data_IF_185342370280
#
_entry.id   IF_185342370280
#
_cell.length_a   1.000
_cell.length_b   1.000
_cell.length_c   1.000
_cell.angle_alpha   90.00
_cell.angle_beta   90.00
_cell.angle_gamma   90.00
#
_symmetry.space_group_name_H-M   'P 1'
#
loop_
_entity.id
_entity.type
_entity.pdbx_description
1 polymer ?
#
# COMPACT_ATOMS: atom_id res chain seq x y z
N UNK A 1 -5.26 5.43 -23.93
CA UNK A 1 -5.45 5.72 -22.35
C UNK A 1 -4.57 3.96 -21.93
N UNK A 2 -3.39 3.86 -20.87
CA UNK A 2 -3.05 2.68 -20.61
C UNK A 2 -4.33 1.50 -20.27
N UNK A 3 -4.23 0.47 -21.25
CA UNK A 3 -5.23 -0.99 -20.95
C UNK A 3 -4.40 -1.90 -19.32
N UNK A 4 -5.43 -1.61 -18.63
CA UNK A 4 -5.16 -2.56 -17.42
C UNK A 4 -5.53 -4.04 -17.45
N UNK A 5 -4.86 -4.84 -16.81
CA UNK A 5 -5.30 -6.27 -16.87
C UNK A 5 -5.35 -6.67 -15.09
N UNK A 6 -6.44 -7.45 -15.09
CA UNK A 6 -6.27 -8.22 -14.00
C UNK A 6 -5.20 -9.01 -13.21
N UNK A 7 -4.64 -9.09 -11.90
CA UNK A 7 -2.89 -9.47 -11.60
C UNK A 7 -2.27 -8.58 -11.71
N UNK A 8 -2.52 -7.60 -12.67
CA UNK A 8 -1.05 -6.30 -12.91
C UNK A 8 -0.91 -5.59 -11.63
N UNK A 9 0.67 -5.75 -11.25
CA UNK A 9 1.19 -4.28 -10.68
C UNK A 9 0.92 -3.52 -11.12
N UNK A 10 0.40 -2.06 -10.57
CA UNK A 10 0.36 -0.94 -10.83
C UNK A 10 1.29 0.21 -9.63
N UNK A 11 1.52 1.24 -9.91
CA UNK A 11 2.46 2.36 -8.80
C UNK A 11 1.28 3.25 -8.69
N UNK A 12 0.32 3.74 -7.57
CA UNK A 12 -0.30 4.68 -7.62
C UNK A 12 0.71 6.16 -7.73
N UNK A 13 0.28 7.03 -8.63
CA UNK A 13 0.25 8.73 -9.17
C UNK A 13 0.28 9.70 -8.33
N UNK A 14 -1.12 9.41 -8.22
CA UNK A 14 -2.30 10.69 -7.25
C UNK A 14 -2.94 9.70 -6.26
N UNK A 15 -2.93 10.39 -5.04
CA UNK A 15 -3.63 9.78 -4.35
C UNK A 15 -4.64 11.00 -3.78
N UNK A 16 -4.35 11.90 -4.28
CA UNK A 16 -5.35 13.17 -4.17
C UNK A 16 -7.08 13.16 -4.43
N UNK A 17 -8.16 13.73 -3.81
CA UNK A 17 -9.54 13.70 -4.10
C UNK A 17 -9.95 15.15 -3.89
N UNK A 18 -10.48 15.44 -5.11
CA UNK A 18 -11.20 16.39 -5.03
C UNK A 18 -12.67 17.01 -4.77
N UNK A 19 -13.32 15.85 -4.60
CA UNK A 19 -14.83 15.73 -3.98
C UNK A 19 -15.32 14.61 -2.89
N UNK A 20 -13.80 14.28 -2.27
CA UNK A 20 -13.72 13.56 -0.93
C UNK A 20 -13.15 13.76 0.11
N UNK A 21 -13.47 13.44 1.39
CA UNK A 21 -12.33 14.70 2.44
C UNK A 21 -12.07 13.39 3.57
N UNK A 22 -12.61 11.97 3.07
CA UNK A 22 -12.29 10.93 3.53
C UNK A 22 -10.95 10.15 3.16
N UNK A 23 -10.70 9.52 3.89
CA UNK A 23 -9.28 9.16 3.53
C UNK A 23 -9.55 8.06 2.67
N UNK A 24 -8.90 7.48 1.16
CA UNK A 24 -9.60 6.66 0.19
C UNK A 24 -8.27 5.22 0.40
N UNK A 25 -7.34 5.21 1.11
CA UNK A 25 -6.47 4.00 1.36
C UNK A 25 -5.07 4.27 0.51
N UNK A 26 -5.23 4.49 -0.75
CA UNK A 26 -4.38 4.91 -1.77
C UNK A 26 -3.08 5.77 -1.29
N UNK A 27 -2.13 5.45 -1.52
CA UNK A 27 -0.95 6.37 -1.01
C UNK A 27 0.43 6.68 -2.71
N UNK A 28 0.03 7.49 -3.18
CA UNK A 28 1.40 7.86 -3.96
C UNK A 28 2.68 7.66 -4.08
N UNK A 29 2.95 6.63 -5.12
CA UNK A 29 4.52 5.92 -4.54
C UNK A 29 4.14 4.34 -4.23
N UNK A 30 3.09 4.40 -3.99
CA UNK A 30 2.77 2.84 -3.41
C UNK A 30 2.43 1.83 -4.67
N UNK A 31 2.58 0.43 -4.42
CA UNK A 31 2.47 -0.76 -5.42
C UNK A 31 1.06 -1.48 -5.11
N UNK A 32 0.22 -1.45 -5.87
CA UNK A 32 -1.14 -2.52 -6.04
C UNK A 32 -0.88 -2.89 -7.11
N UNK A 33 -2.27 -4.27 -6.81
CA UNK A 33 -2.64 -5.18 -7.84
C UNK A 33 -4.01 -5.22 -8.17
N UNK A 34 -3.96 -4.92 -9.36
CA UNK A 34 -5.18 -4.73 -9.86
C UNK A 34 -6.08 -6.08 -9.64
N UNK A 35 -7.32 -5.95 -9.50
CA UNK A 35 -8.17 -7.32 -9.14
C UNK A 35 -9.86 -7.35 -9.64
N UNK A 36 -9.99 -5.86 -10.65
CA UNK A 36 -10.99 -5.26 -11.86
C UNK A 36 -10.47 -4.49 -12.40
N UNK A 37 -11.13 -4.24 -13.43
CA UNK A 37 -11.09 -3.40 -14.56
C UNK A 37 -12.28 -3.16 -15.34
N UNK A 38 -12.82 -1.88 -15.35
CA UNK A 38 -13.79 -1.64 -16.45
C UNK A 38 -14.70 -0.26 -16.16
N UNK A 39 -15.26 0.29 -16.90
CA UNK A 39 -16.15 1.33 -17.39
C UNK A 39 -17.13 0.89 -15.57
N UNK A 40 -17.24 2.30 -15.41
CA UNK A 40 -18.12 2.62 -13.80
C UNK A 40 -18.68 4.63 -14.23
N UNK A 41 -19.68 4.62 -14.02
CA UNK A 41 -20.88 5.43 -13.87
C UNK A 41 -21.00 6.06 -12.46
N UNK A 42 -20.02 7.06 -11.89
CA UNK A 42 -20.37 7.16 -10.55
C UNK A 42 -21.14 8.75 -10.44
N UNK A 43 -22.27 9.22 -9.59
CA UNK A 43 -23.21 10.33 -9.71
C UNK A 43 -22.49 11.41 -9.45
N UNK A 44 -21.46 11.61 -8.74
CA UNK A 44 -20.83 12.65 -9.00
C UNK A 44 -19.64 13.00 -9.51
N UNK A 45 -18.94 11.88 -9.84
CA UNK A 45 -17.54 12.15 -10.97
C UNK A 45 -17.95 11.72 -11.97
N UNK A 46 -19.06 11.20 -12.61
CA UNK A 46 -19.41 11.39 -13.70
C UNK A 46 -18.93 9.43 -14.17
N UNK A 47 -18.89 9.42 -15.57
CA UNK A 47 -18.31 7.85 -16.30
C UNK A 47 -16.76 8.00 -16.61
N UNK A 48 -16.44 7.12 -15.96
CA UNK A 48 -14.65 6.83 -16.25
C UNK A 48 -14.20 5.69 -16.27
N UNK A 49 -12.97 4.94 -16.72
CA UNK A 49 -12.23 3.88 -16.65
C UNK A 49 -11.95 3.37 -15.24
N UNK A 50 -12.29 2.61 -14.55
CA UNK A 50 -11.97 2.20 -13.40
C UNK A 50 -10.97 1.18 -12.91
N UNK A 51 -10.12 0.96 -11.61
CA UNK A 51 -9.70 -0.36 -11.09
C UNK A 51 -10.33 -0.75 -9.71
N UNK A 52 -9.98 -1.54 -9.46
CA UNK A 52 -10.13 -2.00 -8.19
C UNK A 52 -8.46 -2.51 -7.78
N UNK A 53 -8.63 -2.37 -6.52
CA UNK A 53 -6.93 -3.64 -6.27
C UNK A 53 -7.35 -4.32 -4.90
N UNK A 54 -6.39 -5.67 -5.06
CA UNK A 54 -6.27 -6.55 -4.40
C UNK A 54 -6.11 -5.83 -2.73
N UNK A 55 -5.39 -5.01 -2.64
CA UNK A 55 -4.75 -4.93 -0.76
C UNK A 55 -5.88 -4.13 -0.66
N UNK A 56 -6.75 -3.55 -1.25
CA UNK A 56 -8.00 -2.25 -0.85
C UNK A 56 -9.58 -2.72 -1.15
N UNK A 57 -10.13 -2.51 -0.58
CA UNK A 57 -11.68 -3.03 -0.32
C UNK A 57 -12.10 -2.08 0.28
N UNK A 58 -13.09 -0.95 -0.36
CA UNK A 58 -13.66 0.39 0.01
C UNK A 58 -14.66 0.40 0.37
N UNK A 59 -15.47 -0.99 1.17
CA UNK A 59 -16.09 -1.25 2.00
C UNK A 59 -17.71 -1.02 1.00
N UNK A 60 -18.95 -0.53 2.21
CA UNK A 60 -20.02 -0.79 1.27
C UNK A 60 -20.44 0.35 1.01
N UNK A 61 -20.37 1.32 0.27
CA UNK A 61 -21.02 3.01 -0.09
C UNK A 61 -22.33 2.64 -0.60
N UNK A 62 -23.26 1.59 -0.76
CA UNK A 62 -24.24 1.56 -1.44
C UNK A 62 -25.67 1.23 -0.31
N UNK A 63 -25.68 2.04 0.60
CA UNK A 63 -26.62 2.46 1.47
C UNK A 63 -27.77 2.62 1.02
N UNK A 64 -29.21 2.62 2.03
CA UNK A 64 -30.44 2.92 1.32
C UNK A 64 -30.28 4.25 0.42
N UNK A 65 -29.86 5.31 0.69
CA UNK A 65 -29.46 6.87 -0.41
C UNK A 65 -28.40 5.90 -1.42
N UNK A 66 -28.48 4.93 -2.02
CA UNK A 66 -27.75 4.31 -3.01
C UNK A 66 -26.61 5.52 -3.39
N UNK A 67 -26.20 6.24 -2.82
CA UNK A 67 -25.15 7.51 -3.63
C UNK A 67 -23.69 6.42 -4.04
N UNK A 68 -23.46 5.60 -3.41
CA UNK A 68 -22.20 4.41 -3.72
C UNK A 68 -22.46 3.32 -4.32
N UNK A 69 -21.67 2.70 -4.35
CA UNK A 69 -21.22 1.09 -5.02
C UNK A 69 -20.77 0.40 -3.71
N UNK A 70 -20.97 -1.18 -3.46
CA UNK A 70 -20.14 -1.62 -3.01
C UNK A 70 -18.48 -1.83 -3.73
N UNK A 71 -17.71 -1.37 -2.47
CA UNK A 71 -16.31 -1.59 -3.40
C UNK A 71 -16.45 -0.45 -4.29
N UNK A 72 -16.40 0.51 -4.22
CA UNK A 72 -15.96 1.98 -5.27
C UNK A 72 -14.74 1.39 -6.11
N UNK A 73 -14.79 1.51 -7.64
CA UNK A 73 -13.56 1.61 -8.17
C UNK A 73 -12.58 3.08 -8.46
N UNK A 74 -11.77 2.86 -8.10
CA UNK A 74 -10.69 3.84 -8.04
C UNK A 74 -10.49 4.29 -10.10
N UNK A 75 -10.46 5.30 -10.10
CA UNK A 75 -9.89 6.35 -11.58
C UNK A 75 -8.76 5.61 -11.84
N UNK A 76 -8.94 5.00 -12.86
CA UNK A 76 -7.53 4.25 -13.45
C UNK A 76 -6.29 5.03 -13.73
N UNK A 77 -6.99 6.36 -14.25
CA UNK A 77 -5.60 7.43 -14.50
C UNK A 77 -4.92 7.97 -13.21
N UNK A 78 -4.91 7.47 -11.73
CA UNK A 78 -4.54 7.82 -10.71
C UNK A 78 -3.73 6.95 -10.88
N UNK A 79 -3.29 5.73 -11.82
CA UNK A 79 -2.40 4.43 -11.42
C UNK A 79 -1.23 4.61 -12.89
N UNK A 80 -0.24 4.01 -13.25
CA UNK A 80 0.76 3.89 -13.80
C UNK A 80 1.19 1.95 -13.79
N UNK A 81 0.88 1.67 -15.01
CA UNK A 81 1.70 -0.17 -14.94
C UNK A 81 3.16 -0.24 -14.91
N UNK A 82 3.12 -0.93 -13.77
CA UNK A 82 4.16 -1.08 -13.57
C UNK A 82 5.17 -2.12 -14.83
N UNK A 83 6.12 -1.72 -15.65
CA UNK A 83 6.48 -2.59 -16.77
C UNK A 83 7.49 -3.54 -15.95
N UNK A 84 7.32 -4.83 -16.16
CA UNK A 84 8.25 -5.57 -15.65
C UNK A 84 9.91 -5.68 -16.02
N UNK A 85 10.89 -5.84 -15.05
CA UNK A 85 12.28 -5.75 -15.60
C UNK A 85 12.32 -6.79 -17.00
N UNK A 86 11.81 -7.47 -17.36
CA UNK A 86 11.58 -8.42 -18.50
C UNK A 86 12.14 -7.33 -19.67
N UNK A 87 11.63 -5.99 -19.78
CA UNK A 87 11.97 -4.88 -20.89
C UNK A 87 13.38 -4.68 -20.70
N UNK A 88 13.39 -3.70 -19.15
CA UNK A 88 15.06 -3.45 -19.20
C UNK A 88 15.87 -5.02 -19.43
N UNK A 89 15.57 -5.95 -18.96
CA UNK A 89 16.52 -7.15 -19.11
C UNK A 89 16.59 -7.66 -20.82
N UNK A 90 15.90 -7.12 -21.62
CA UNK A 90 15.97 -7.33 -23.26
C UNK A 90 16.49 -5.89 -23.56
N UNK A 91 16.52 -5.18 -22.80
CA UNK A 91 16.76 -4.06 -23.26
C UNK A 91 18.65 -3.50 -22.83
N UNK A 92 19.25 -5.03 -22.12
CA UNK A 92 20.50 -4.71 -21.90
C UNK A 92 20.92 -3.67 -19.89
N UNK A 93 18.96 -3.15 -19.83
CA UNK A 93 19.57 -2.10 -18.58
C UNK A 93 19.86 -2.66 -17.36
N UNK A 94 21.42 -3.28 -16.82
CA UNK A 94 21.62 -3.66 -15.70
C UNK A 94 20.74 -1.72 -14.43
N UNK A 95 19.44 -2.34 -13.92
CA UNK A 95 19.73 -1.34 -12.66
C UNK A 95 21.14 -1.27 -11.73
N UNK A 96 21.40 0.17 -11.47
CA UNK A 96 22.56 0.16 -10.62
C UNK A 96 22.19 -0.92 -9.17
N UNK A 97 23.47 -1.05 -9.09
CA UNK A 97 23.11 -2.16 -7.78
C UNK A 97 22.61 -1.22 -5.85
N UNK A 98 21.70 -1.46 -5.59
CA UNK A 98 21.26 -0.93 -4.41
C UNK A 98 21.97 -0.13 -3.71
N UNK A 99 22.62 0.90 -3.80
CA UNK A 99 23.02 1.96 -2.87
C UNK A 99 22.28 1.26 -1.58
N UNK A 100 22.72 0.21 -0.59
CA UNK A 100 22.22 0.29 0.59
C UNK A 100 23.16 1.26 1.34
N UNK A 101 22.05 2.75 1.57
CA UNK A 101 22.57 3.24 2.27
C UNK A 101 22.17 2.87 4.08
N UNK A 102 23.47 2.88 4.09
CA UNK A 102 23.28 1.89 5.94
C UNK A 102 22.56 3.35 6.69
N UNK A 103 21.73 3.01 6.80
CA UNK A 103 20.82 4.22 7.91
C UNK A 103 21.39 3.85 9.02
N UNK A 104 22.11 4.69 9.69
CA UNK A 104 22.68 3.99 11.13
C UNK A 104 21.53 4.04 12.05
N UNK A 105 22.10 2.27 12.23
CA UNK A 105 21.12 1.82 13.29
C UNK A 105 20.90 2.82 14.65
N UNK A 106 19.83 3.99 15.02
CA UNK A 106 19.51 3.88 16.26
C UNK A 106 18.96 3.21 17.58
N UNK A 107 19.69 2.04 17.76
CA UNK A 107 19.91 1.38 18.59
C UNK A 107 20.72 1.63 19.93
N UNK A 108 20.49 2.00 20.36
CA UNK A 108 21.42 2.48 21.75
C UNK A 108 21.99 1.35 22.58
N UNK A 109 23.45 1.17 22.38
CA UNK A 109 24.18 -0.19 22.84
C UNK A 109 23.77 -0.19 24.11
N UNK A 110 22.56 -1.25 24.61
CA UNK A 110 22.37 -0.90 26.01
C UNK A 110 23.45 -2.22 26.41
N UNK A 111 24.76 -1.50 27.07
CA UNK A 111 25.33 -1.73 28.03
C UNK A 111 24.79 -3.27 29.25
N UNK A 112 24.92 -4.53 29.38
CA UNK A 112 24.39 -5.40 29.96
C UNK A 112 24.58 -5.04 31.63
N UNK A 113 23.80 -4.56 32.52
CA UNK A 113 23.47 -4.36 33.38
C UNK A 113 24.49 -5.79 34.38
N UNK A 114 25.00 -5.25 35.71
CA UNK A 114 25.43 -6.19 36.46
C UNK A 114 24.70 -6.93 37.50
N UNK A 115 24.47 -8.22 37.25
CA UNK A 115 23.54 -8.99 37.94
C UNK A 115 23.67 -9.31 39.38
N UNK A 116 23.17 -8.60 39.84
CA UNK A 116 22.46 -8.39 41.46
C UNK A 116 22.13 -9.55 41.98
N UNK A 117 22.99 -10.79 42.54
CA UNK A 117 22.55 -11.33 43.27
C UNK A 117 22.21 -11.15 44.46
N UNK A 118 20.91 -11.49 44.41
CA UNK A 118 20.01 -11.80 46.00
C UNK A 118 20.44 -12.74 47.12
N UNK A 119 20.32 -12.39 48.19
CA UNK A 119 21.05 -13.22 49.23
C UNK A 119 20.20 -14.31 49.90
N UNK A 120 20.31 -15.71 49.88
CA UNK A 120 19.38 -16.69 50.58
C UNK A 120 18.55 -15.94 51.63
N UNK A 121 17.29 -16.52 51.72
CA UNK A 121 16.40 -16.27 52.79
C UNK A 121 16.93 -17.70 53.90
N UNK A 122 17.50 -17.20 54.75
CA UNK A 122 17.80 -18.38 55.93
C UNK A 122 16.27 -19.07 56.51
N UNK A 123 16.21 -20.30 56.30
CA UNK A 123 14.99 -20.61 56.95
C UNK A 123 14.88 -20.73 58.58
N UNK A 124 13.38 -19.97 58.69
CA UNK A 124 13.23 -19.97 60.25
C UNK A 124 12.74 -21.39 60.93
N UNK A 125 13.51 -22.43 61.60
CA UNK A 125 12.93 -23.71 62.50
C UNK A 125 11.88 -22.93 64.14
N UNK A 126 10.49 -23.08 64.11
CA UNK A 126 10.35 -23.47 64.77
C UNK A 126 10.35 -22.91 66.26
#
# INVERSE_FOLDING_TARGET
MPTFRVGQKVVCVNDTFKNVSIDQGIRKGQIYTVRWVGHYRHYVDGDFYGIKLMELYRGNDDGPEGYGAVDMPFRASRFRPLVSDRIKSMLGIKAPPPKVEARPSLVPSVKPKPRVTAPEKEEEKV
#
